data_IF_932594186876
#
_entry.id   IF_932594186876
#
_cell.length_a   1.000
_cell.length_b   1.000
_cell.length_c   1.000
_cell.angle_alpha   90.00
_cell.angle_beta   90.00
_cell.angle_gamma   90.00
#
_symmetry.space_group_name_H-M   'P 1'
#
loop_
_entity.id
_entity.type
_entity.pdbx_description
1 polymer ?
#
# COMPACT_ATOMS: atom_id res chain seq x y z
N UNK A 1 60.49 14.32 -15.04
CA UNK A 1 59.73 13.93 -16.13
C UNK A 1 58.50 12.94 -15.06
N UNK A 2 58.66 11.85 -14.84
CA UNK A 2 58.01 11.21 -14.43
C UNK A 2 57.04 11.46 -13.22
N UNK A 3 57.16 12.33 -12.74
CA UNK A 3 56.56 12.87 -11.56
C UNK A 3 54.99 13.45 -11.89
N UNK A 4 55.42 14.35 -13.12
CA UNK A 4 54.32 15.44 -13.96
C UNK A 4 53.14 14.17 -14.75
N UNK A 5 53.62 13.34 -15.32
CA UNK A 5 52.71 12.04 -15.85
C UNK A 5 52.04 11.27 -14.73
N UNK A 6 52.74 11.36 -13.74
CA UNK A 6 51.50 10.31 -12.17
C UNK A 6 50.73 11.38 -11.62
N UNK A 7 51.07 12.76 -11.81
CA UNK A 7 50.09 14.06 -11.75
C UNK A 7 49.12 14.18 -12.05
N UNK A 8 49.48 14.26 -13.54
CA UNK A 8 48.30 14.51 -14.84
C UNK A 8 47.63 12.96 -14.58
N UNK A 9 47.82 11.57 -14.33
CA UNK A 9 47.35 10.42 -14.56
C UNK A 9 45.82 10.58 -13.28
N UNK A 10 46.67 10.91 -12.07
CA UNK A 10 45.90 10.97 -10.50
C UNK A 10 44.47 12.15 -10.52
N UNK A 11 44.87 13.37 -11.34
CA UNK A 11 43.85 14.14 -11.56
C UNK A 11 42.79 13.85 -12.93
N UNK A 12 42.91 12.64 -13.97
CA UNK A 12 41.80 12.00 -14.82
C UNK A 12 41.35 11.46 -13.46
N UNK A 13 41.78 10.65 -13.06
CA UNK A 13 40.96 9.17 -11.73
C UNK A 13 40.46 10.16 -11.00
N UNK A 14 40.66 11.33 -10.73
CA UNK A 14 40.37 12.11 -9.62
C UNK A 14 38.59 12.56 -9.86
N UNK A 15 38.92 12.80 -10.90
CA UNK A 15 37.90 13.47 -12.12
C UNK A 15 36.74 12.32 -12.83
N UNK A 16 37.15 11.07 -12.88
CA UNK A 16 36.85 10.14 -13.30
C UNK A 16 35.86 9.25 -12.34
N UNK A 17 36.35 9.06 -10.99
CA UNK A 17 35.95 8.66 -9.74
C UNK A 17 34.41 9.81 -9.02
N UNK A 18 34.93 11.20 -9.38
CA UNK A 18 33.82 12.12 -9.12
C UNK A 18 32.35 11.91 -9.77
N UNK A 19 32.82 11.82 -11.13
CA UNK A 19 31.59 11.60 -11.78
C UNK A 19 31.23 10.29 -11.79
N UNK A 20 31.41 9.27 -11.59
CA UNK A 20 31.05 7.93 -11.00
C UNK A 20 30.41 7.97 -9.51
N UNK A 21 31.11 8.39 -9.04
CA UNK A 21 30.42 8.59 -7.42
C UNK A 21 29.16 9.18 -7.63
N UNK A 22 28.57 10.56 -8.65
CA UNK A 22 27.95 11.52 -8.54
C UNK A 22 26.41 10.82 -9.38
N UNK A 23 26.96 9.76 -10.40
CA UNK A 23 26.06 8.95 -11.29
C UNK A 23 25.17 7.76 -10.57
N UNK A 24 26.54 6.97 -9.66
CA UNK A 24 25.76 6.40 -8.55
C UNK A 24 25.34 7.36 -7.51
N UNK A 25 25.50 8.31 -6.94
CA UNK A 25 24.51 9.24 -5.40
C UNK A 25 23.15 9.52 -6.36
N UNK A 26 22.98 9.13 -7.67
CA UNK A 26 22.22 9.74 -8.73
C UNK A 26 21.20 8.54 -8.77
N UNK A 27 21.73 7.62 -9.04
CA UNK A 27 21.16 6.62 -9.09
C UNK A 27 20.59 5.61 -8.24
N UNK A 28 21.25 6.05 -6.47
CA UNK A 28 20.50 5.73 -5.54
C UNK A 28 19.77 6.33 -5.03
N UNK A 29 19.51 7.95 -5.63
CA UNK A 29 18.07 8.39 -4.64
C UNK A 29 17.26 8.01 -6.19
N UNK A 30 17.53 8.23 -7.39
CA UNK A 30 16.35 7.68 -8.45
C UNK A 30 15.48 6.53 -7.51
N UNK A 31 16.50 5.42 -7.62
CA UNK A 31 16.35 3.70 -6.74
C UNK A 31 15.47 3.96 -4.97
N UNK A 32 15.65 5.22 -4.29
CA UNK A 32 14.72 5.80 -3.48
C UNK A 32 13.69 6.05 -3.02
N UNK A 33 13.61 6.93 -4.47
CA UNK A 33 12.17 8.23 -4.48
C UNK A 33 11.49 7.00 -5.76
N UNK A 34 11.95 6.01 -6.46
CA UNK A 34 10.65 4.96 -6.83
C UNK A 34 10.01 4.26 -6.00
N UNK A 35 11.15 3.46 -4.69
CA UNK A 35 10.71 2.31 -3.56
C UNK A 35 10.12 3.51 -2.95
N UNK A 36 10.27 4.63 -2.15
CA UNK A 36 9.39 5.19 -1.52
C UNK A 36 7.87 5.62 -2.04
N UNK A 37 7.54 5.60 -3.69
CA UNK A 37 6.67 6.28 -4.41
C UNK A 37 5.85 4.48 -4.61
N UNK A 38 6.43 3.38 -4.66
CA UNK A 38 6.06 2.57 -4.60
C UNK A 38 5.46 1.97 -3.35
N UNK A 39 5.89 1.99 -2.09
CA UNK A 39 5.36 1.81 -0.68
C UNK A 39 4.27 2.86 -0.62
N UNK A 40 4.34 4.38 -1.33
CA UNK A 40 3.25 4.75 -0.82
C UNK A 40 2.07 4.11 -1.66
N UNK A 41 1.73 3.80 -2.70
CA UNK A 41 0.91 3.57 -3.88
C UNK A 41 0.63 2.27 -3.18
N UNK A 42 1.16 1.52 -2.89
CA UNK A 42 0.98 -0.23 -1.67
C UNK A 42 0.04 0.21 -0.93
N UNK A 43 0.31 0.74 -0.21
CA UNK A 43 -0.06 1.81 1.11
C UNK A 43 -1.88 2.19 0.73
N UNK A 44 -1.57 3.07 0.07
CA UNK A 44 -2.68 3.69 -0.56
C UNK A 44 -3.78 2.38 -0.70
N UNK A 45 -3.46 1.66 -2.24
CA UNK A 45 -4.60 0.95 -2.54
C UNK A 45 -4.46 0.04 -1.37
N UNK A 46 -4.12 -0.71 -0.28
CA UNK A 46 -4.31 -1.47 0.86
C UNK A 46 -5.91 -0.88 1.60
N UNK A 47 -5.09 0.53 2.13
CA UNK A 47 -6.13 1.50 2.97
C UNK A 47 -7.35 1.47 2.06
N UNK A 48 -6.96 1.78 0.95
CA UNK A 48 -8.47 1.86 0.30
C UNK A 48 -9.64 0.88 0.17
N UNK A 49 -8.99 -0.64 0.00
CA UNK A 49 -9.34 -2.03 -0.09
C UNK A 49 -9.97 -2.31 1.10
N UNK A 50 -9.60 -1.72 1.96
CA UNK A 50 -9.96 -2.31 3.38
C UNK A 50 -10.78 -1.21 4.09
N UNK A 51 -10.83 -0.20 3.77
CA UNK A 51 -11.52 0.89 4.18
C UNK A 51 -13.24 0.54 3.31
N UNK A 52 -13.01 0.20 1.75
CA UNK A 52 -14.68 -0.41 1.70
C UNK A 52 -14.60 -1.54 2.26
N UNK A 53 -14.00 -2.57 2.25
CA UNK A 53 -14.68 -3.99 2.94
C UNK A 53 -15.09 -3.43 3.99
N UNK A 54 -14.28 -3.22 5.38
CA UNK A 54 -15.13 -2.64 6.41
C UNK A 54 -16.04 -1.57 6.13
N UNK A 55 -16.48 -1.08 5.27
CA UNK A 55 -17.84 0.14 5.12
C UNK A 55 -18.57 -0.66 4.47
N UNK A 56 -18.70 -1.64 3.81
CA UNK A 56 -19.68 -2.79 3.68
C UNK A 56 -19.84 -3.77 4.85
N UNK A 57 -18.83 -3.93 5.22
CA UNK A 57 -19.46 -4.70 6.78
C UNK A 57 -20.10 -4.25 7.73
N UNK A 58 -19.62 -3.13 8.02
CA UNK A 58 -20.49 -2.11 8.77
C UNK A 58 -21.79 -1.82 8.56
N UNK A 59 -21.91 -1.61 6.90
CA UNK A 59 -23.15 -0.93 6.07
C UNK A 59 -24.37 -2.49 6.84
N UNK A 60 -23.45 -3.76 6.14
CA UNK A 60 -24.41 -4.87 6.55
C UNK A 60 -24.85 -5.22 8.11
N UNK A 61 -23.54 -5.05 8.78
CA UNK A 61 -23.97 -4.75 10.59
C UNK A 61 -25.31 -4.29 10.46
N UNK A 62 -25.65 -2.50 10.49
CA UNK A 62 -26.38 -1.71 10.70
C UNK A 62 -27.55 -2.78 9.60
N UNK A 63 -27.71 -2.77 8.76
CA UNK A 63 -28.48 -3.18 8.40
C UNK A 63 -29.70 -4.25 8.71
N UNK A 64 -29.00 -5.29 9.23
CA UNK A 64 -28.94 -6.27 9.60
C UNK A 64 -29.36 -6.24 11.31
N UNK A 65 -28.96 -5.13 12.08
CA UNK A 65 -29.58 -4.32 13.02
C UNK A 65 -31.03 -3.87 13.08
N UNK A 66 -31.33 -3.22 12.21
CA UNK A 66 -32.30 -2.16 11.72
C UNK A 66 -33.68 -3.38 11.76
N UNK A 67 -33.54 -4.80 10.72
CA UNK A 67 -34.00 -5.26 10.50
C UNK A 67 -34.30 -6.24 11.72
N UNK A 68 -33.27 -6.93 12.72
CA UNK A 68 -33.83 -7.28 13.87
C UNK A 68 -34.32 -6.89 15.25
N UNK A 69 -34.74 -5.32 14.77
CA UNK A 69 -35.36 -4.28 15.73
C UNK A 69 -36.78 -4.23 15.22
N UNK A 70 -37.17 -4.40 13.98
CA UNK A 70 -38.39 -4.55 13.54
C UNK A 70 -39.16 -5.98 13.48
N UNK A 71 -38.29 -7.15 14.34
CA UNK A 71 -39.49 -8.10 14.67
C UNK A 71 -39.37 -8.85 13.36
N UNK A 72 -39.27 -9.11 12.39
CA UNK A 72 -38.93 -9.77 11.42
C UNK A 72 -38.06 -11.16 11.60
N UNK A 73 -38.65 -12.52 11.15
CA UNK A 73 -38.26 -13.44 11.34
C UNK A 73 -36.59 -13.89 10.37
N UNK A 74 -35.77 -14.63 10.91
CA UNK A 74 -34.32 -14.90 10.72
C UNK A 74 -34.80 -15.44 9.08
N UNK A 75 -35.92 -15.68 8.71
CA UNK A 75 -36.12 -16.43 7.43
C UNK A 75 -36.38 -15.13 5.98
N UNK A 76 -37.32 -14.45 6.47
CA UNK A 76 -37.41 -13.16 6.18
C UNK A 76 -36.15 -12.06 5.98
N UNK A 77 -35.02 -11.91 7.21
CA UNK A 77 -34.19 -11.49 7.00
C UNK A 77 -32.99 -11.81 5.97
N UNK A 78 -33.10 -13.58 5.79
CA UNK A 78 -32.55 -14.53 4.32
C UNK A 78 -32.92 -13.97 3.17
N UNK A 79 -34.10 -13.92 3.15
CA UNK A 79 -35.03 -13.29 1.87
C UNK A 79 -34.68 -11.96 1.05
N UNK A 80 -34.88 -11.43 2.20
CA UNK A 80 -34.73 -9.74 1.77
C UNK A 80 -33.22 -9.56 1.55
N UNK A 81 -32.19 -10.14 2.39
CA UNK A 81 -31.01 -9.36 2.11
C UNK A 81 -30.06 -10.50 1.24
N UNK A 82 -30.46 -11.72 1.30
CA UNK A 82 -29.59 -12.54 0.67
C UNK A 82 -28.43 -13.34 1.56
N UNK A 83 -28.66 -12.53 2.62
CA UNK A 83 -27.61 -13.26 3.99
C UNK A 83 -27.89 -14.77 4.29
N UNK A 84 -26.86 -15.27 4.39
CA UNK A 84 -26.55 -16.62 4.69
C UNK A 84 -26.63 -16.86 6.74
N UNK A 85 -27.26 -18.09 7.05
CA UNK A 85 -27.23 -17.97 8.59
C UNK A 85 -26.19 -17.75 9.27
N UNK A 86 -24.82 -18.20 8.64
CA UNK A 86 -23.71 -18.20 9.09
C UNK A 86 -23.16 -16.62 9.31
N UNK A 87 -23.44 -15.72 8.14
CA UNK A 87 -23.31 -14.40 8.11
C UNK A 87 -24.15 -13.67 9.27
N UNK A 88 -25.94 -14.11 9.60
CA UNK A 88 -26.21 -13.31 10.24
C UNK A 88 -25.54 -13.81 11.64
N UNK A 89 -25.50 -15.32 12.04
CA UNK A 89 -24.95 -15.55 13.29
C UNK A 89 -23.46 -14.77 13.39
N UNK A 90 -22.78 -14.54 13.13
CA UNK A 90 -21.06 -13.70 12.71
C UNK A 90 -21.49 -12.26 13.16
N UNK A 91 -22.49 -11.52 12.41
CA UNK A 91 -23.05 -10.10 12.26
C UNK A 91 -23.23 -9.67 13.85
N UNK A 92 -23.89 -11.22 14.36
CA UNK A 92 -24.69 -10.72 15.67
C UNK A 92 -23.82 -10.74 16.86
N UNK A 93 -22.65 -11.27 16.89
CA UNK A 93 -21.34 -11.90 17.75
C UNK A 93 -20.71 -10.30 17.90
#
# INVERSE_FOLDING_TARGET
>A
MEDENINKAKKVLETISQDERERRLTELREKYRMDQHAIMLAGYDKGLKEGIEQGIEQNKKEILEKLLKTNLSIEQIIKITGFTVEEIEKLKK
#
